data_IF_163412877495
#
_entry.id   IF_163412877495
#
_cell.length_a   1.000
_cell.length_b   1.000
_cell.length_c   1.000
_cell.angle_alpha   90.00
_cell.angle_beta   90.00
_cell.angle_gamma   90.00
#
_symmetry.space_group_name_H-M   'P 1'
#
loop_
_entity.id
_entity.type
_entity.pdbx_description
1 polymer ?
#
# COMPACT_ATOMS: atom_id res chain seq x y z
N UNK A 1 -14.45 -4.82 -7.15
CA UNK A 1 -13.57 -3.43 -7.17
C UNK A 1 -13.79 -2.71 -5.46
N UNK A 2 -12.96 -2.48 -5.11
CA UNK A 2 -13.42 -2.46 -3.53
C UNK A 2 -14.38 -0.94 -3.29
N UNK A 3 -15.37 -1.17 -2.79
CA UNK A 3 -16.51 0.32 -2.65
C UNK A 3 -15.76 1.55 -2.45
N UNK A 4 -14.61 1.25 -1.37
CA UNK A 4 -14.23 3.16 -1.57
C UNK A 4 -13.61 2.82 -2.97
N UNK A 5 -13.05 2.22 -3.45
CA UNK A 5 -12.42 2.89 -5.15
C UNK A 5 -13.14 3.46 -6.11
N UNK A 6 -14.45 2.86 -6.48
CA UNK A 6 -15.50 3.13 -6.79
C UNK A 6 -15.99 4.30 -6.50
N UNK A 7 -16.08 4.33 -5.41
CA UNK A 7 -16.72 5.90 -4.98
C UNK A 7 -15.44 6.96 -5.12
N UNK A 8 -14.83 6.78 -4.80
CA UNK A 8 -13.61 8.01 -5.08
C UNK A 8 -13.46 8.57 -6.50
N UNK A 9 -13.62 7.18 -7.37
CA UNK A 9 -13.06 7.41 -8.47
C UNK A 9 -14.79 8.38 -9.19
N UNK A 10 -15.79 8.02 -8.86
CA UNK A 10 -16.69 8.34 -9.03
C UNK A 10 -17.00 9.80 -8.79
N UNK A 11 -16.47 10.44 -7.55
CA UNK A 11 -16.30 11.67 -6.95
C UNK A 11 -15.35 12.88 -7.84
N UNK A 12 -14.40 12.03 -8.32
CA UNK A 12 -12.99 12.85 -9.13
C UNK A 12 -14.09 13.35 -10.36
N UNK A 13 -14.66 12.06 -11.19
CA UNK A 13 -15.66 12.47 -12.20
C UNK A 13 -16.31 13.61 -12.14
N UNK A 14 -17.06 13.89 -11.36
CA UNK A 14 -18.14 14.44 -10.86
C UNK A 14 -17.57 16.33 -10.68
N UNK A 15 -16.61 16.15 -9.66
CA UNK A 15 -15.55 17.17 -9.52
C UNK A 15 -14.95 17.98 -11.15
N UNK A 16 -14.44 17.14 -11.99
CA UNK A 16 -14.09 17.11 -13.20
C UNK A 16 -12.48 16.90 -12.98
N UNK A 17 -11.80 16.42 -12.22
CA UNK A 17 -10.78 16.02 -11.87
C UNK A 17 -9.85 15.09 -11.79
N UNK A 18 -8.60 14.98 -12.06
CA UNK A 18 -7.86 13.91 -11.83
C UNK A 18 -7.95 13.67 -10.11
N UNK A 19 -7.31 11.94 -9.79
CA UNK A 19 -7.38 11.35 -8.54
C UNK A 19 -5.97 11.44 -8.82
N UNK A 20 -5.25 12.40 -7.55
CA UNK A 20 -3.76 12.31 -7.24
C UNK A 20 -3.86 11.01 -5.93
N UNK A 21 -2.96 10.24 -6.33
CA UNK A 21 -2.29 8.58 -5.65
C UNK A 21 -0.91 8.58 -5.43
N UNK A 22 -1.13 9.39 -4.00
CA UNK A 22 1.37 9.04 -3.96
C UNK A 22 1.29 7.72 -3.81
N UNK A 23 2.52 7.12 -3.70
CA UNK A 23 3.25 6.36 -3.18
C UNK A 23 4.26 6.51 -1.89
N UNK A 24 4.33 5.51 -0.54
CA UNK A 24 5.36 5.57 0.19
C UNK A 24 5.51 4.33 0.38
N UNK A 25 6.43 4.18 0.92
CA UNK A 25 6.82 2.40 1.32
C UNK A 25 6.98 2.42 2.67
N UNK A 26 6.05 1.16 2.88
CA UNK A 26 5.71 1.19 4.44
C UNK A 26 6.82 0.62 5.24
N UNK A 27 6.79 1.73 6.44
CA UNK A 27 8.39 0.89 7.84
C UNK A 27 9.04 2.19 6.89
N UNK A 28 9.27 2.74 6.08
CA UNK A 28 10.18 3.76 5.86
C UNK A 28 9.95 5.32 6.49
N UNK A 29 10.71 5.66 7.78
CA UNK A 29 12.31 5.02 8.62
C UNK A 29 10.94 4.23 9.49
N UNK A 30 9.88 4.41 9.53
CA UNK A 30 9.44 3.55 10.73
C UNK A 30 7.60 3.37 10.40
N UNK A 31 7.00 2.36 10.98
CA UNK A 31 5.38 2.31 10.52
C UNK A 31 4.89 3.59 11.44
N UNK A 32 5.33 4.45 12.63
CA UNK A 32 4.75 5.14 13.15
C UNK A 32 4.65 6.90 12.46
N UNK A 33 6.02 6.48 11.49
CA UNK A 33 6.40 7.39 10.31
C UNK A 33 4.77 7.32 9.13
N UNK A 34 4.89 5.76 8.81
CA UNK A 34 4.03 5.78 7.63
C UNK A 34 2.55 6.41 7.92
N UNK A 35 2.32 6.17 9.39
CA UNK A 35 1.12 6.53 9.94
C UNK A 35 1.08 7.90 9.78
N UNK A 36 1.91 8.51 9.92
CA UNK A 36 1.49 10.26 10.25
C UNK A 36 1.50 10.80 8.99
N UNK A 37 2.34 9.80 7.89
CA UNK A 37 2.60 10.56 6.19
C UNK A 37 1.36 10.04 5.78
N UNK A 38 0.71 9.12 6.16
CA UNK A 38 -0.69 8.63 5.33
C UNK A 38 -1.10 9.49 5.67
N UNK A 39 -2.27 10.14 6.82
CA UNK A 39 -3.12 10.74 7.35
C UNK A 39 -2.54 12.54 7.01
N UNK A 40 -1.47 12.61 6.63
CA UNK A 40 -0.76 13.92 6.12
C UNK A 40 -1.39 14.18 4.57
N UNK A 41 -1.19 13.14 4.14
CA UNK A 41 -0.90 12.94 2.96
C UNK A 41 -2.63 12.94 2.46
N UNK A 42 -3.61 12.47 2.91
CA UNK A 42 -5.02 12.42 3.05
C UNK A 42 -5.63 13.53 3.04
N UNK A 43 -4.70 13.93 4.09
CA UNK A 43 -5.26 15.66 4.37
C UNK A 43 -5.11 16.69 3.47
N UNK A 44 -3.85 16.63 3.22
CA UNK A 44 -3.31 17.29 1.99
C UNK A 44 -4.46 16.96 0.28
N UNK A 45 -5.20 16.10 0.29
CA UNK A 45 -5.74 15.98 -0.71
C UNK A 45 -5.41 14.54 -1.57
N UNK A 46 -4.64 13.74 -0.98
CA UNK A 46 -4.29 12.63 -1.40
C UNK A 46 -5.89 11.67 -1.79
N UNK A 47 -6.02 11.06 -2.53
CA UNK A 47 -7.56 10.13 -3.26
C UNK A 47 -6.89 9.15 -3.07
N UNK A 48 -6.02 8.23 -2.98
CA UNK A 48 -5.59 6.74 -2.55
C UNK A 48 -4.45 6.92 -2.00
N UNK A 49 -4.33 5.69 -1.79
CA UNK A 49 -2.87 5.44 -0.85
C UNK A 49 -2.33 3.97 -1.32
N UNK A 50 -1.01 4.28 -2.59
CA UNK A 50 -0.36 2.97 -2.60
C UNK A 50 0.73 3.08 -1.45
N UNK A 51 0.66 1.94 -0.62
CA UNK A 51 1.66 1.43 0.24
C UNK A 51 2.01 0.26 0.27
N UNK A 52 3.77 0.59 -0.10
CA UNK A 52 4.58 -0.38 -0.36
C UNK A 52 4.94 -1.53 0.40
N UNK A 53 4.77 -3.13 0.30
CA UNK A 53 5.42 -3.97 0.65
C UNK A 53 7.17 -3.69 0.66
N UNK A 54 7.99 -3.48 1.33
CA UNK A 54 9.48 -3.57 1.50
C UNK A 54 9.73 -4.96 0.84
N UNK A 55 10.83 -4.74 -0.32
CA UNK A 55 11.30 -6.23 -0.96
C UNK A 55 12.41 -6.15 -0.73
N UNK A 56 13.83 -7.27 -0.28
CA UNK A 56 14.49 -6.99 -0.49
C UNK A 56 15.42 -7.27 -2.14
N UNK A 57 14.25 -7.77 -2.65
CA UNK A 57 15.04 -7.81 -4.52
C UNK A 57 14.34 -7.30 -5.31
N UNK A 58 13.73 -5.80 -5.54
CA UNK A 58 12.98 -5.04 -5.98
C UNK A 58 13.54 -4.71 -7.16
N UNK A 59 13.24 -5.73 -8.46
CA UNK A 59 14.03 -5.79 -9.66
C UNK A 59 13.32 -4.83 -10.65
N UNK A 60 12.24 -4.58 -10.54
CA UNK A 60 11.72 -3.20 -11.11
C UNK A 60 11.12 -1.93 -10.60
N UNK A 61 11.92 -1.56 -9.53
CA UNK A 61 12.38 -0.02 -8.77
C UNK A 61 12.91 0.58 -9.40
N UNK A 62 12.77 1.84 -9.16
CA UNK A 62 13.99 2.74 -9.12
C UNK A 62 15.00 2.94 -8.05
N UNK A 63 16.33 3.75 -8.19
CA UNK A 63 16.93 3.66 -7.04
C UNK A 63 16.13 4.24 -5.83
N UNK A 64 15.12 4.98 -5.83
CA UNK A 64 14.81 5.97 -4.79
C UNK A 64 13.62 4.96 -3.61
N UNK A 65 12.97 4.09 -4.97
CA UNK A 65 12.18 3.17 -4.03
C UNK A 65 12.89 2.23 -3.34
N UNK A 66 13.91 1.88 -3.84
CA UNK A 66 14.77 0.28 -3.22
C UNK A 66 15.88 1.03 -2.24
N UNK A 67 16.10 2.23 -2.07
CA UNK A 67 16.64 3.16 -0.81
C UNK A 67 15.52 3.07 -0.10
N UNK A 68 14.11 3.72 -0.25
CA UNK A 68 13.23 3.31 0.81
C UNK A 68 12.91 1.76 1.22
N UNK A 69 12.75 0.99 0.73
CA UNK A 69 12.72 -0.17 0.89
C UNK A 69 13.52 -0.67 2.04
N UNK A 70 14.77 -0.89 1.50
CA UNK A 70 16.27 -0.62 2.39
C UNK A 70 16.30 -0.31 3.74
N UNK A 71 15.69 1.05 3.91
CA UNK A 71 15.74 1.79 4.93
C UNK A 71 14.54 1.10 6.20
N UNK A 72 13.08 0.59 5.20
CA UNK A 72 11.99 0.09 5.90
C UNK A 72 12.69 -1.48 6.18
N UNK A 73 13.25 -2.48 5.95
CA UNK A 73 13.73 -3.76 6.37
C UNK A 73 14.91 -3.80 6.83
N UNK A 74 15.78 -2.48 7.01
CA UNK A 74 16.45 -2.34 8.63
C UNK A 74 15.86 -1.62 9.33
N UNK A 75 14.87 -1.00 9.25
CA UNK A 75 13.89 -0.35 10.49
C UNK A 75 12.72 -1.92 11.02
N UNK A 76 13.11 -3.30 10.55
CA UNK A 76 12.47 -4.28 10.57
C UNK A 76 11.24 -4.50 10.23
N UNK A 77 10.55 -3.78 8.84
CA UNK A 77 9.59 -4.10 8.31
C UNK A 77 9.12 -5.65 8.01
N UNK A 78 8.10 -5.58 8.20
CA UNK A 78 7.35 -7.30 7.65
C UNK A 78 5.80 -7.26 6.72
N UNK A 79 5.77 -8.28 6.20
CA UNK A 79 3.99 -8.11 5.62
C UNK A 79 3.13 -7.74 6.43
N UNK A 80 3.42 -8.57 7.91
CA UNK A 80 2.53 -8.58 9.24
C UNK A 80 2.64 -7.27 9.42
N UNK A 81 3.88 -6.37 10.05
CA UNK A 81 3.67 -5.40 10.50
C UNK A 81 2.93 -4.44 9.32
N UNK A 82 3.27 -4.09 7.88
CA UNK A 82 2.43 -3.46 6.94
C UNK A 82 1.19 -3.95 7.17
N UNK A 83 0.10 -4.50 7.29
CA UNK A 83 -1.32 -5.22 7.50
C UNK A 83 -1.28 -4.11 8.80
N UNK A 84 -1.11 -4.60 9.82
CA UNK A 84 -0.89 -3.83 10.98
C UNK A 84 -0.76 -2.47 10.55
N UNK A 85 0.04 -1.72 10.29
CA UNK A 85 -0.08 -0.14 10.09
C UNK A 85 -1.12 -0.13 8.90
N UNK A 86 -1.92 -0.55 8.27
CA UNK A 86 -3.19 -0.28 7.64
C UNK A 86 -4.20 -0.64 8.77
N UNK A 87 -4.44 -1.59 9.38
CA UNK A 87 -4.80 -1.32 10.38
C UNK A 87 -4.76 -0.03 11.40
N UNK A 88 -4.08 0.62 11.57
CA UNK A 88 -3.47 1.65 12.35
C UNK A 88 -3.96 2.73 11.37
N UNK A 89 -3.94 3.25 10.44
CA UNK A 89 -4.40 3.99 8.97
C UNK A 89 -6.16 3.80 9.29
N UNK A 90 -6.27 2.63 9.39
CA UNK A 90 -8.05 2.66 9.43
C UNK A 90 -8.85 3.25 10.42
N UNK A 91 -7.93 3.05 11.31
CA UNK A 91 -9.00 3.56 13.02
C UNK A 91 -9.35 5.32 12.67
N UNK A 92 -8.70 6.22 11.84
CA UNK A 92 -8.47 7.43 11.41
C UNK A 92 -8.90 7.51 10.31
N UNK A 93 -8.73 6.89 8.94
CA UNK A 93 -8.89 7.34 7.78
C UNK A 93 -9.53 6.65 7.08
N UNK A 94 -10.31 7.09 6.54
CA UNK A 94 -11.30 6.03 4.67
C UNK A 94 -10.59 6.28 3.61
N UNK A 95 -9.41 6.71 3.21
CA UNK A 95 -8.60 6.78 2.35
C UNK A 95 -8.36 5.35 1.65
N UNK A 96 -8.86 4.87 0.64
CA UNK A 96 -8.29 3.95 0.03
C UNK A 96 -7.06 3.53 0.02
N UNK A 97 -6.46 2.13 0.38
CA UNK A 97 -5.12 1.77 0.74
C UNK A 97 -5.06 0.78 -0.79
N UNK A 98 -3.98 0.42 -1.57
CA UNK A 98 -3.56 -0.49 -2.36
C UNK A 98 -2.31 -1.13 -1.69
N UNK A 99 -2.12 -2.10 -1.90
CA UNK A 99 -0.80 -2.53 -1.58
C UNK A 99 0.08 -2.26 -3.04
N UNK A 100 1.19 -2.11 -2.77
CA UNK A 100 2.16 -2.48 -3.86
C UNK A 100 3.18 -3.48 -3.78
N UNK A 101 3.15 -4.11 -4.24
CA UNK A 101 4.34 -5.35 -3.72
C UNK A 101 4.35 -6.17 -5.12
N UNK A 102 5.83 -7.17 -4.59
CA UNK A 102 6.27 -8.36 -5.66
C UNK A 102 5.50 -9.49 -5.11
N UNK A 103 5.61 -10.52 -5.99
CA UNK A 103 4.75 -11.65 -5.67
C UNK A 103 5.29 -13.01 -4.53
N UNK A 104 6.64 -12.63 -4.45
CA UNK A 104 7.55 -12.69 -3.60
C UNK A 104 7.19 -13.06 -1.95
N UNK A 105 7.11 -11.79 -1.27
CA UNK A 105 6.65 -11.16 -0.18
C UNK A 105 4.74 -11.93 0.17
N UNK A 106 4.14 -12.02 -1.07
CA UNK A 106 2.80 -12.97 -0.88
C UNK A 106 3.33 -14.63 -0.57
N UNK A 107 3.64 -15.25 -1.61
CA UNK A 107 3.76 -16.52 -1.56
C UNK A 107 4.70 -16.67 -0.44
N UNK A 108 5.64 -15.95 0.58
CA UNK A 108 6.33 -16.49 1.52
C UNK A 108 5.31 -16.20 3.11
N UNK A 109 4.65 -15.29 3.14
CA UNK A 109 3.31 -14.96 3.59
C UNK A 109 2.37 -15.83 3.72
N UNK A 110 2.19 -16.47 2.37
CA UNK A 110 1.16 -18.08 2.37
C UNK A 110 -0.20 -16.86 1.40
N UNK A 111 -0.51 -17.57 0.55
CA UNK A 111 -1.23 -16.66 -0.05
C UNK A 111 -2.91 -16.35 0.40
N UNK A 112 -3.74 -17.62 1.35
CA UNK A 112 -4.79 -17.40 1.45
C UNK A 112 -4.73 -16.70 3.17
N UNK A 113 -3.39 -17.04 3.55
CA UNK A 113 -3.20 -16.01 4.66
C UNK A 113 -3.23 -14.12 4.63
N UNK A 114 -2.66 -14.04 3.59
CA UNK A 114 -2.25 -13.03 2.70
C UNK A 114 -3.46 -12.37 3.04
N UNK A 115 -4.09 -13.12 1.67
CA UNK A 115 -5.90 -12.05 1.60
C UNK A 115 -6.49 -12.38 2.45
N UNK A 116 -6.89 -13.19 3.01
CA UNK A 116 -7.28 -13.49 4.52
C UNK A 116 -7.24 -11.88 5.25
N UNK A 117 -5.99 -12.09 5.78
CA UNK A 117 -5.52 -10.68 6.91
C UNK A 117 -5.40 -9.51 5.93
N UNK A 118 -4.84 -8.91 4.90
CA UNK A 118 -5.13 -8.11 4.07
C UNK A 118 -6.64 -7.18 4.13
N UNK A 119 -7.80 -8.32 3.83
CA UNK A 119 -9.10 -7.86 3.47
C UNK A 119 -9.44 -7.45 4.32
N UNK A 120 -9.11 -8.11 5.97
CA UNK A 120 -9.15 -7.94 7.43
C UNK A 120 -8.79 -6.72 7.85
N UNK A 121 -7.58 -6.68 7.32
CA UNK A 121 -6.93 -5.36 7.55
C UNK A 121 -7.76 -3.92 6.90
N UNK A 122 -8.30 -4.13 6.19
CA UNK A 122 -8.81 -3.18 5.19
C UNK A 122 -8.64 -2.58 3.97
N UNK A 123 -7.00 -3.15 3.19
CA UNK A 123 -6.72 -3.11 1.81
C UNK A 123 -8.03 -3.39 0.83
N UNK A 124 -7.74 -2.15 -0.07
CA UNK A 124 -8.93 -1.75 -0.82
C UNK A 124 -8.50 -2.89 -2.40
N UNK A 125 -7.08 -3.06 -2.46
CA UNK A 125 -6.66 -3.76 -3.90
C UNK A 125 -5.23 -4.43 -3.53
N UNK A 126 -4.50 -5.10 -4.68
CA UNK A 126 -3.07 -5.33 -4.92
C UNK A 126 -2.80 -4.85 -5.90
N UNK A 127 -1.50 -4.58 -6.02
CA UNK A 127 -1.01 -4.07 -7.19
C UNK A 127 0.49 -4.96 -7.46
N UNK A 128 0.43 -6.08 -8.17
CA UNK A 128 1.37 -7.32 -7.78
C UNK A 128 2.70 -6.82 -9.26
N UNK A 129 3.31 -6.46 -9.34
CA UNK A 129 4.24 -5.48 -10.15
C UNK A 129 5.19 -7.03 -10.91
N UNK A 130 5.05 -7.81 -10.63
CA UNK A 130 5.73 -8.77 -11.12
C UNK A 130 5.15 -10.38 -11.73
N UNK A 131 4.01 -9.79 -11.55
CA UNK A 131 2.58 -10.89 -12.11
C UNK A 131 1.97 -9.94 -13.26
N UNK A 132 2.73 -10.98 -14.33
CA UNK A 132 1.86 -10.36 -15.82
C UNK A 132 0.33 -10.73 -15.59
N UNK A 133 -0.84 -10.77 -16.58
CA UNK A 133 -1.81 -10.78 -16.43
C UNK A 133 -2.09 -12.31 -17.03
N UNK A 134 -1.39 -12.86 -17.60
CA UNK A 134 -1.27 -14.14 -18.69
C UNK A 134 -1.07 -15.42 -17.30
N UNK A 135 -0.25 -15.00 -16.26
CA UNK A 135 -0.09 -15.99 -14.96
C UNK A 135 -0.56 -15.71 -13.58
N UNK A 136 -2.21 -14.87 -13.63
CA UNK A 136 -3.21 -14.99 -13.00
C UNK A 136 -4.50 -15.67 -13.14
#
# INVERSE_FOLDING_TARGET
>A
MSERIERLFASCREEKRAAFIPYICAGDPNFARTVEISLALEKEGADLLELGIPFSDPLADGIVNQLGAQRALEAGATVHGVLECVRQIRRHSRLPIVLYTYLNPILRYGIDEFEREAAGAGVDGLLILDLPPEED
#
